data_IF_933689850912
#
_entry.id   IF_933689850912
#
_cell.length_a   1.000
_cell.length_b   1.000
_cell.length_c   1.000
_cell.angle_alpha   90.00
_cell.angle_beta   90.00
_cell.angle_gamma   90.00
#
_symmetry.space_group_name_H-M   'P 1'
#
loop_
_entity.id
_entity.type
_entity.pdbx_description
1 polymer ?
#
# COMPACT_ATOMS: atom_id res chain seq x y z
N UNK A 1 21.18 1.94 -14.42
CA UNK A 1 20.39 3.11 -15.24
C UNK A 1 20.41 4.09 -14.47
N UNK A 2 21.97 4.93 -14.42
CA UNK A 2 22.19 6.49 -13.77
C UNK A 2 21.28 7.53 -14.98
N UNK A 3 21.07 8.72 -13.38
CA UNK A 3 20.67 9.91 -14.24
C UNK A 3 21.37 10.38 -15.20
N UNK A 4 22.72 9.90 -15.47
CA UNK A 4 23.19 10.91 -17.02
C UNK A 4 22.71 10.34 -18.20
N UNK A 5 22.22 8.47 -18.17
CA UNK A 5 21.40 8.06 -19.37
C UNK A 5 20.21 9.03 -19.54
N UNK A 6 19.42 8.61 -18.43
CA UNK A 6 18.10 9.43 -18.62
C UNK A 6 17.36 10.26 -18.67
N UNK A 7 18.19 11.62 -18.18
CA UNK A 7 18.62 12.83 -18.81
C UNK A 7 19.55 13.40 -19.68
N UNK A 8 19.96 12.40 -20.80
CA UNK A 8 20.73 13.31 -21.59
C UNK A 8 20.15 13.62 -23.14
N UNK A 9 20.72 14.51 -23.73
CA UNK A 9 20.08 15.38 -24.38
C UNK A 9 19.47 13.93 -25.63
N UNK A 10 18.34 14.34 -26.08
CA UNK A 10 17.67 13.59 -27.27
C UNK A 10 17.09 14.17 -27.56
N UNK A 11 16.44 13.50 -29.08
CA UNK A 11 14.95 13.87 -29.67
C UNK A 11 14.25 14.58 -29.45
N UNK A 12 13.81 13.82 -27.72
CA UNK A 12 12.11 13.85 -27.24
C UNK A 12 12.35 14.75 -26.44
N UNK A 13 13.64 15.40 -25.61
CA UNK A 13 14.11 16.13 -24.97
C UNK A 13 14.15 17.90 -25.34
N UNK A 14 13.39 18.63 -25.20
CA UNK A 14 12.74 20.19 -25.57
C UNK A 14 13.42 21.47 -24.49
N UNK A 15 13.52 20.73 -23.64
CA UNK A 15 13.81 21.58 -22.18
C UNK A 15 15.04 20.83 -21.37
N UNK A 16 15.36 21.94 -20.88
CA UNK A 16 16.56 21.60 -20.01
C UNK A 16 16.17 22.42 -18.14
N UNK A 17 16.32 21.64 -17.71
CA UNK A 17 16.10 21.80 -16.05
C UNK A 17 17.47 21.48 -15.14
N UNK A 18 17.66 22.95 -14.37
CA UNK A 18 19.28 23.29 -13.51
C UNK A 18 18.80 23.13 -12.40
N UNK A 19 19.63 21.84 -11.57
CA UNK A 19 19.21 21.13 -10.04
C UNK A 19 20.59 20.98 -9.38
N UNK A 20 21.36 21.90 -8.63
CA UNK A 20 22.56 21.77 -7.92
C UNK A 20 23.61 21.98 -8.78
N UNK A 21 22.92 22.62 -10.19
CA UNK A 21 24.16 23.35 -11.34
C UNK A 21 24.19 21.97 -11.82
N UNK A 22 23.41 21.25 -11.78
CA UNK A 22 23.55 20.21 -13.16
C UNK A 22 22.33 19.59 -13.93
N UNK A 23 22.85 19.69 -15.20
CA UNK A 23 21.75 19.46 -16.03
C UNK A 23 20.92 18.59 -16.51
N UNK A 24 19.36 18.09 -16.73
CA UNK A 24 18.48 17.77 -17.13
C UNK A 24 17.83 17.48 -18.22
N UNK A 25 18.08 17.22 -18.96
CA UNK A 25 17.24 17.22 -20.41
C UNK A 25 15.86 16.33 -20.42
N UNK A 26 14.99 17.32 -20.22
CA UNK A 26 13.64 16.62 -20.13
C UNK A 26 12.29 17.14 -21.37
N UNK A 27 11.33 16.30 -21.48
CA UNK A 27 10.46 16.97 -22.28
C UNK A 27 9.06 17.91 -21.65
N UNK A 28 8.91 18.77 -22.09
CA UNK A 28 7.87 20.36 -21.47
C UNK A 28 6.78 19.80 -21.98
N UNK A 29 6.23 18.79 -22.73
CA UNK A 29 4.86 18.54 -22.56
C UNK A 29 4.38 17.43 -21.74
N UNK A 30 5.06 16.27 -21.81
CA UNK A 30 5.30 15.29 -20.67
C UNK A 30 5.03 16.13 -19.24
N UNK A 31 5.95 16.88 -19.08
CA UNK A 31 6.17 17.47 -17.79
C UNK A 31 4.83 18.49 -17.31
N UNK A 32 4.30 18.87 -18.28
CA UNK A 32 3.06 19.81 -18.25
C UNK A 32 1.72 19.30 -18.13
N UNK A 33 1.69 17.92 -18.26
CA UNK A 33 0.57 16.48 -18.73
C UNK A 33 0.58 16.84 -16.82
N UNK A 34 1.63 16.37 -16.48
CA UNK A 34 1.38 15.95 -14.99
C UNK A 34 1.53 16.29 -14.16
N UNK A 35 1.88 17.54 -14.12
CA UNK A 35 2.14 19.07 -13.11
C UNK A 35 1.83 20.37 -13.28
N UNK A 36 1.11 20.92 -12.64
CA UNK A 36 0.54 22.60 -12.98
C UNK A 36 1.70 23.67 -12.31
N UNK A 37 2.57 22.95 -11.76
CA UNK A 37 4.04 23.48 -11.51
C UNK A 37 4.55 23.54 -12.67
N UNK A 38 5.41 22.42 -13.41
CA UNK A 38 6.03 22.56 -14.90
C UNK A 38 5.45 23.25 -15.75
N UNK A 39 3.79 22.96 -16.05
CA UNK A 39 3.06 23.73 -16.87
C UNK A 39 2.86 25.57 -16.43
N UNK A 40 2.98 25.89 -15.32
CA UNK A 40 3.47 27.29 -15.06
C UNK A 40 4.56 27.60 -15.29
N UNK A 41 5.48 27.00 -14.59
CA UNK A 41 7.07 27.06 -15.05
C UNK A 41 7.41 27.40 -16.32
N UNK A 42 6.78 26.69 -17.38
CA UNK A 42 7.41 27.01 -18.69
C UNK A 42 5.80 27.50 -19.62
N UNK A 43 5.19 28.17 -19.02
CA UNK A 43 4.83 29.72 -19.96
C UNK A 43 5.40 30.92 -18.99
N UNK A 44 6.29 30.59 -18.13
CA UNK A 44 7.17 31.82 -18.18
C UNK A 44 7.75 32.29 -18.92
N UNK A 45 7.64 32.88 -20.06
CA UNK A 45 8.50 32.71 -21.56
C UNK A 45 9.55 33.96 -21.43
N UNK A 46 10.50 33.56 -20.71
CA UNK A 46 12.01 34.15 -20.40
C UNK A 46 13.01 33.94 -21.31
N UNK A 47 13.36 34.16 -22.47
CA UNK A 47 14.18 33.88 -23.42
C UNK A 47 15.62 33.39 -23.04
N UNK A 48 15.56 34.37 -21.84
CA UNK A 48 16.67 33.75 -21.13
C UNK A 48 17.65 31.91 -20.51
N UNK A 49 16.02 31.96 -20.09
CA UNK A 49 15.80 30.44 -19.10
C UNK A 49 15.33 29.57 -20.40
N UNK A 50 15.35 29.41 -21.50
CA UNK A 50 15.10 28.77 -22.56
C UNK A 50 16.37 28.33 -22.72
N UNK A 51 17.41 28.81 -22.74
CA UNK A 51 18.70 29.15 -23.31
C UNK A 51 19.39 28.31 -22.12
N UNK A 52 19.72 28.69 -21.02
CA UNK A 52 20.41 28.23 -19.79
C UNK A 52 19.74 27.33 -19.30
N UNK A 53 18.38 26.57 -19.40
CA UNK A 53 17.73 26.11 -18.41
C UNK A 53 17.06 26.90 -17.48
N UNK A 54 15.94 26.39 -16.79
CA UNK A 54 15.35 26.73 -15.82
C UNK A 54 15.60 25.80 -14.41
N UNK A 55 16.52 27.14 -13.26
CA UNK A 55 16.55 26.50 -11.95
C UNK A 55 15.85 26.30 -11.52
N UNK A 56 15.96 24.76 -10.49
CA UNK A 56 15.33 23.86 -9.63
C UNK A 56 15.54 24.61 -8.51
N UNK A 57 14.98 25.58 -7.51
CA UNK A 57 15.66 25.50 -6.39
C UNK A 57 15.16 24.88 -5.24
N UNK A 58 15.64 24.63 -3.54
CA UNK A 58 15.70 23.77 -2.98
C UNK A 58 15.19 22.53 -3.12
N UNK A 59 16.08 22.12 -3.84
CA UNK A 59 15.50 20.79 -3.76
C UNK A 59 17.34 19.98 -4.37
N UNK A 60 17.15 18.75 -3.86
CA UNK A 60 18.29 17.71 -3.73
C UNK A 60 18.33 17.18 -5.19
N UNK A 61 19.50 17.07 -6.01
CA UNK A 61 19.17 16.87 -7.09
C UNK A 61 18.75 14.94 -7.53
N UNK A 62 19.42 14.23 -6.30
CA UNK A 62 19.45 12.85 -6.88
C UNK A 62 17.73 12.55 -6.56
N UNK A 63 16.73 13.32 -5.31
CA UNK A 63 16.04 13.23 -4.88
C UNK A 63 14.70 13.39 -6.14
N UNK A 64 15.45 14.98 -6.66
CA UNK A 64 14.08 15.26 -7.80
C UNK A 64 14.43 14.89 -9.17
N UNK A 65 15.79 14.17 -9.24
CA UNK A 65 16.17 13.70 -10.45
C UNK A 65 15.49 11.93 -10.34
N UNK A 66 14.94 11.32 -9.11
CA UNK A 66 13.87 9.97 -8.55
C UNK A 66 12.90 10.85 -9.37
N UNK A 67 12.33 11.36 -8.99
CA UNK A 67 11.17 12.07 -9.26
C UNK A 67 10.63 11.75 -10.53
N UNK A 68 11.68 12.82 -10.97
CA UNK A 68 11.44 13.02 -12.89
C UNK A 68 11.75 11.87 -13.48
N UNK A 69 12.50 11.05 -12.89
CA UNK A 69 12.35 9.68 -13.72
C UNK A 69 11.45 8.67 -14.05
N UNK A 70 10.45 8.95 -12.56
CA UNK A 70 8.83 8.60 -12.64
C UNK A 70 7.88 8.62 -13.44
N UNK A 71 8.52 10.12 -13.78
CA UNK A 71 6.96 11.03 -15.09
C UNK A 71 7.52 10.50 -16.44
N UNK A 72 8.76 10.48 -16.70
CA UNK A 72 9.27 9.71 -17.29
C UNK A 72 9.06 8.06 -18.19
N UNK A 73 9.05 7.38 -16.79
CA UNK A 73 8.48 5.84 -17.51
C UNK A 73 9.88 5.16 -17.06
N UNK A 74 11.31 5.99 -16.68
CA UNK A 74 12.17 5.20 -16.45
C UNK A 74 12.68 5.41 -15.15
N UNK A 75 11.93 4.74 -14.59
CA UNK A 75 12.40 5.14 -12.58
C UNK A 75 14.14 4.76 -12.51
N UNK A 76 14.92 5.71 -11.73
CA UNK A 76 15.94 5.49 -11.75
C UNK A 76 16.09 5.32 -9.97
N UNK A 77 16.83 4.13 -9.43
CA UNK A 77 16.98 3.97 -8.31
C UNK A 77 18.36 4.73 -8.05
N UNK A 78 18.66 5.50 -7.12
CA UNK A 78 20.13 5.95 -7.18
C UNK A 78 21.05 4.67 -6.33
N UNK A 79 22.48 4.85 -6.86
CA UNK A 79 22.84 3.34 -6.10
C UNK A 79 22.59 3.45 -4.33
N UNK A 80 22.05 3.04 -3.38
CA UNK A 80 21.83 2.93 -2.22
C UNK A 80 20.42 2.79 -2.30
N UNK A 81 20.22 1.53 -1.42
CA UNK A 81 18.76 0.92 -0.93
C UNK A 81 17.81 2.25 -0.56
N UNK A 82 17.20 2.25 -1.47
CA UNK A 82 15.86 2.87 -1.51
C UNK A 82 15.64 2.97 0.44
N UNK A 83 15.63 2.96 1.46
CA UNK A 83 15.34 2.91 2.81
C UNK A 83 14.26 2.76 3.02
N UNK A 84 14.01 1.69 2.33
CA UNK A 84 12.19 1.30 2.79
C UNK A 84 11.96 1.34 4.21
N UNK A 85 12.43 1.49 5.07
CA UNK A 85 12.18 1.74 6.27
C UNK A 85 12.12 3.15 6.68
N UNK A 86 13.06 4.09 6.15
CA UNK A 86 12.72 5.47 6.41
C UNK A 86 11.38 5.99 5.43
N UNK A 87 11.51 5.74 4.46
CA UNK A 87 10.23 5.89 3.23
C UNK A 87 8.71 5.57 4.12
N UNK A 88 8.56 4.59 4.90
CA UNK A 88 7.95 3.85 5.59
C UNK A 88 7.50 5.00 7.32
N UNK A 89 8.58 5.59 7.72
CA UNK A 89 8.66 6.30 8.70
C UNK A 89 8.13 7.54 8.66
N UNK A 90 8.38 8.10 6.93
CA UNK A 90 7.97 9.17 6.38
C UNK A 90 6.56 9.46 6.41
N UNK A 91 6.13 8.07 6.00
CA UNK A 91 4.52 8.60 5.57
C UNK A 91 3.50 8.72 7.11
N UNK A 92 4.19 8.20 8.04
CA UNK A 92 3.79 8.74 9.26
C UNK A 92 3.94 9.73 10.77
N UNK A 93 4.40 10.82 9.52
CA UNK A 93 5.14 12.40 10.30
C UNK A 93 3.84 13.03 10.48
N UNK A 94 4.57 14.07 11.37
CA UNK A 94 3.60 15.12 11.99
C UNK A 94 3.35 15.96 10.89
N UNK A 95 2.26 16.19 10.58
CA UNK A 95 1.74 17.04 9.45
C UNK A 95 0.19 18.13 10.26
N UNK A 96 0.04 19.00 9.24
CA UNK A 96 -1.01 19.89 9.75
C UNK A 96 -2.86 18.49 8.99
N UNK A 97 -2.60 17.79 8.82
CA UNK A 97 -3.44 16.87 8.24
C UNK A 97 -3.77 15.81 9.65
N UNK A 98 -2.54 15.46 10.35
CA UNK A 98 -2.87 14.44 11.44
C UNK A 98 -2.66 15.01 12.76
N UNK A 99 -3.94 14.44 13.72
CA UNK A 99 -4.13 15.00 15.03
C UNK A 99 -3.99 14.18 16.28
N UNK A 100 -3.61 13.09 16.04
CA UNK A 100 -3.45 12.32 16.88
C UNK A 100 -1.78 11.54 16.64
N UNK A 101 -1.25 10.98 17.48
CA UNK A 101 0.16 10.02 17.19
C UNK A 101 -0.17 8.88 18.21
N UNK A 102 -0.13 7.66 17.60
CA UNK A 102 -0.28 6.98 18.32
C UNK A 102 1.55 5.81 18.26
N UNK A 103 1.43 5.74 19.57
CA UNK A 103 2.63 5.01 20.14
C UNK A 103 2.75 3.73 19.91
N UNK A 104 3.62 3.50 19.43
CA UNK A 104 3.85 1.66 18.70
C UNK A 104 5.23 1.06 19.28
N UNK A 105 5.57 0.04 20.45
CA UNK A 105 7.12 -0.45 20.58
C UNK A 105 7.69 1.09 20.59
N UNK A 106 7.57 2.09 21.53
CA UNK A 106 8.04 3.50 21.31
C UNK A 106 8.18 4.39 20.64
N UNK A 107 7.60 4.02 19.41
CA UNK A 107 7.81 4.57 17.98
C UNK A 107 6.50 5.49 17.72
N UNK A 108 6.18 6.94 16.97
CA UNK A 108 5.50 7.62 16.71
C UNK A 108 4.62 7.21 15.28
N UNK A 109 3.42 6.98 15.01
CA UNK A 109 2.89 7.18 14.01
C UNK A 109 1.49 8.43 13.91
N UNK A 110 1.91 9.35 13.42
CA UNK A 110 1.33 10.45 13.51
C UNK A 110 -0.18 10.50 12.08
N UNK A 111 -1.00 10.12 12.84
CA UNK A 111 -2.36 9.72 11.78
C UNK A 111 -3.72 10.76 12.06
N UNK A 112 -4.58 10.30 11.23
CA UNK A 112 -6.13 11.37 11.83
C UNK A 112 -7.15 10.42 12.52
N UNK A 113 -7.25 11.23 13.33
CA UNK A 113 -8.77 10.48 14.08
C UNK A 113 -9.76 10.21 12.97
N UNK A 114 -10.65 11.29 12.50
CA UNK A 114 -11.54 11.10 11.25
C UNK A 114 -11.41 9.77 10.35
N UNK A 115 -10.48 9.89 9.78
CA UNK A 115 -10.07 8.71 9.54
C UNK A 115 -10.01 7.32 9.67
N UNK A 116 -9.23 7.52 10.88
CA UNK A 116 -9.33 5.84 11.44
C UNK A 116 -11.10 5.58 12.20
N UNK A 117 -11.56 6.78 12.35
CA UNK A 117 -12.97 6.70 13.27
C UNK A 117 -14.07 6.28 12.22
N UNK A 118 -13.90 6.54 10.93
CA UNK A 118 -14.87 6.22 9.73
C UNK A 118 -14.69 5.05 9.47
N UNK A 119 -13.45 4.29 9.47
CA UNK A 119 -13.41 3.32 8.82
C UNK A 119 -13.61 1.63 10.10
N UNK A 120 -13.63 2.56 11.26
CA UNK A 120 -13.25 1.54 12.44
C UNK A 120 -13.63 2.15 13.94
N UNK A 121 -15.20 1.02 14.31
CA UNK A 121 -16.13 1.62 15.67
C UNK A 121 -14.98 1.56 16.69
N UNK A 122 -13.75 0.96 16.81
CA UNK A 122 -13.22 0.70 17.57
C UNK A 122 -12.60 2.07 17.63
N UNK A 123 -11.71 2.86 16.31
CA UNK A 123 -11.40 3.83 16.98
C UNK A 123 -11.94 4.98 17.22
N UNK A 124 -13.29 5.15 16.35
CA UNK A 124 -14.47 5.81 16.86
C UNK A 124 -14.67 5.95 18.24
N UNK A 125 -14.73 5.13 19.07
CA UNK A 125 -15.17 4.90 20.17
C UNK A 125 -13.82 5.38 21.12
N UNK A 126 -12.98 5.20 20.49
CA UNK A 126 -11.32 5.24 20.90
C UNK A 126 -11.07 7.13 21.45
N UNK A 127 -11.54 7.72 20.12
CA UNK A 127 -11.40 9.03 20.17
C UNK A 127 -12.49 9.41 20.46
N UNK A 128 -13.58 9.64 20.49
CA UNK A 128 -14.82 10.01 21.18
C UNK A 128 -15.70 9.86 22.25
N UNK A 129 -15.65 8.84 22.58
CA UNK A 129 -16.30 8.69 23.93
C UNK A 129 -15.41 9.03 25.30
N UNK A 130 -16.00 9.05 25.92
CA UNK A 130 -15.18 9.44 27.63
C UNK A 130 -14.46 9.04 28.02
N UNK A 131 -13.55 8.10 27.52
CA UNK A 131 -11.89 7.64 28.00
C UNK A 131 -10.86 8.75 27.83
N UNK A 132 -10.28 8.31 28.90
CA UNK A 132 -9.06 9.97 29.00
C UNK A 132 -8.34 9.59 27.53
N UNK A 133 -8.13 9.03 26.51
CA UNK A 133 -7.19 8.94 25.23
C UNK A 133 -8.37 9.94 24.53
N UNK A 134 -9.68 11.11 25.10
CA UNK A 134 -10.27 11.05 23.81
C UNK A 134 -9.87 12.63 23.67
N UNK A 135 -9.28 13.05 24.81
CA UNK A 135 -8.20 14.63 25.13
C UNK A 135 -6.62 14.18 25.07
N UNK A 136 -5.82 13.38 24.86
CA UNK A 136 -4.87 12.99 24.65
C UNK A 136 -4.21 13.13 23.05
N UNK A 137 -2.74 13.34 22.58
CA UNK A 137 -2.37 13.90 21.77
C UNK A 137 -1.32 12.80 21.11
N UNK A 138 -1.02 11.86 22.38
CA UNK A 138 -0.82 10.80 22.00
C UNK A 138 -0.95 9.36 22.69
N UNK A 139 -1.37 8.67 22.11
CA UNK A 139 -2.13 7.43 22.53
C UNK A 139 -1.15 6.01 22.27
N UNK A 140 -0.89 5.18 23.16
CA UNK A 140 -0.57 4.01 23.90
C UNK A 140 -0.91 2.66 23.07
N UNK A 141 -0.31 1.98 21.47
CA UNK A 141 -0.92 1.50 21.18
C UNK A 141 0.09 -0.04 21.88
N UNK A 142 -1.03 -0.74 22.80
CA UNK A 142 -0.13 -2.41 22.95
C UNK A 142 -0.46 -3.72 22.34
N UNK A 143 0.13 -4.59 22.23
CA UNK A 143 0.20 -5.98 21.42
C UNK A 143 -0.08 -5.26 20.41
N UNK A 144 0.37 -4.87 19.45
CA UNK A 144 0.53 -4.47 17.84
C UNK A 144 2.43 -4.69 18.04
N UNK A 145 3.12 -5.28 16.39
CA UNK A 145 4.04 -4.80 15.62
C UNK A 145 4.56 -3.91 15.38
N UNK A 146 5.37 -2.95 15.61
CA UNK A 146 5.15 -1.92 14.26
C UNK A 146 5.27 -1.94 13.09
N UNK A 147 6.00 -2.66 12.60
CA UNK A 147 6.04 -2.68 11.10
C UNK A 147 5.03 -3.94 10.73
N UNK A 148 4.29 -4.62 11.22
CA UNK A 148 2.87 -5.27 10.23
C UNK A 148 1.79 -3.96 10.91
N UNK A 149 1.95 -3.07 11.89
CA UNK A 149 0.56 -2.09 12.54
C UNK A 149 0.79 -1.01 10.93
N UNK A 150 1.91 -0.31 10.85
CA UNK A 150 2.59 0.19 9.79
C UNK A 150 1.71 0.31 8.65
N UNK A 151 2.07 -1.19 7.84
CA UNK A 151 1.38 -2.01 6.88
C UNK A 151 -0.43 -1.61 7.02
N UNK A 152 -0.82 -1.92 7.77
CA UNK A 152 -2.22 -2.13 8.84
C UNK A 152 -2.94 -0.74 8.21
N UNK A 153 -2.30 0.36 9.09
CA UNK A 153 -2.73 1.50 9.08
C UNK A 153 -2.17 2.40 7.87
N UNK A 154 -1.41 1.75 6.48
CA UNK A 154 -1.41 2.49 5.48
C UNK A 154 -2.58 2.12 4.27
N UNK A 155 -3.22 1.14 4.64
CA UNK A 155 -4.71 0.52 4.33
C UNK A 155 -5.61 1.49 4.02
N UNK A 156 -5.37 2.72 5.13
CA UNK A 156 -6.39 3.70 5.24
C UNK A 156 -6.29 4.77 4.23
N UNK A 157 -5.20 4.38 3.35
CA UNK A 157 -4.46 5.77 2.49
C UNK A 157 -4.67 5.48 1.65
N UNK A 158 -4.74 6.67 -0.15
CA UNK A 158 -4.49 6.41 -0.97
C UNK A 158 -3.82 5.29 -2.13
N UNK A 159 -2.41 5.32 -1.38
CA UNK A 159 -1.63 4.49 -1.93
C UNK A 159 -1.04 3.66 -0.57
N UNK A 160 -1.76 2.50 -0.49
CA UNK A 160 -1.20 1.22 0.55
C UNK A 160 -0.45 0.48 0.40
N UNK A 161 0.94 0.58 1.27
CA UNK A 161 1.96 -0.13 1.27
C UNK A 161 1.33 -1.93 1.03
N UNK A 162 1.69 -2.33 0.30
CA UNK A 162 1.35 -3.68 -0.86
C UNK A 162 1.66 -4.53 0.92
N UNK A 163 0.75 -5.76 1.14
CA UNK A 163 0.94 -6.85 2.41
C UNK A 163 2.00 -7.57 1.85
N UNK A 164 2.65 -8.85 2.48
CA UNK A 164 3.26 -9.89 2.17
C UNK A 164 2.20 -11.61 2.88
N UNK A 165 2.87 -12.34 2.29
CA UNK A 165 2.10 -13.83 1.96
C UNK A 165 2.54 -13.92 3.98
N UNK A 166 3.39 -13.65 4.43
CA UNK A 166 3.75 -13.88 5.62
C UNK A 166 3.14 -13.05 6.76
N UNK A 167 2.71 -11.70 6.71
CA UNK A 167 1.88 -10.66 7.42
C UNK A 167 0.68 -10.87 7.28
N UNK A 168 0.33 -11.22 6.33
CA UNK A 168 -1.30 -11.15 6.29
C UNK A 168 -2.40 -11.53 7.06
N UNK A 169 -1.87 -12.84 7.58
CA UNK A 169 -2.84 -13.38 9.24
C UNK A 169 -2.33 -12.46 10.16
N UNK A 170 -1.63 -11.63 10.40
CA UNK A 170 -1.59 -10.57 11.28
C UNK A 170 -2.08 -9.40 11.34
N UNK A 171 -1.76 -8.71 10.08
CA UNK A 171 -2.88 -8.18 9.72
C UNK A 171 -4.52 -7.99 9.62
N UNK A 172 -4.99 -9.07 9.69
CA UNK A 172 -6.04 -9.71 9.56
C UNK A 172 -6.32 -9.78 11.30
N UNK A 173 -5.74 -10.34 11.96
CA UNK A 173 -6.07 -10.24 13.80
C UNK A 173 -6.08 -8.84 13.60
N UNK A 174 -5.45 -7.44 13.58
CA UNK A 174 -5.83 -6.17 13.34
C UNK A 174 -6.99 -5.81 13.20
N UNK A 175 -7.21 -6.06 12.16
CA UNK A 175 -8.30 -5.90 11.34
C UNK A 175 -9.94 -6.58 12.22
N UNK A 176 -9.72 -7.52 12.79
CA UNK A 176 -10.19 -8.18 14.16
C UNK A 176 -10.21 -7.34 15.14
N UNK A 177 -9.36 -7.07 15.69
CA UNK A 177 -9.01 -6.18 16.98
C UNK A 177 -9.65 -5.20 16.79
N UNK A 178 -9.61 -3.96 15.70
CA UNK A 178 -9.55 -2.90 15.29
C UNK A 178 -10.82 -2.80 14.72
N UNK A 179 -11.87 -3.76 14.03
CA UNK A 179 -12.80 -3.70 13.83
C UNK A 179 -13.13 -2.84 12.03
N UNK A 180 -12.18 -3.34 11.37
CA UNK A 180 -11.73 -2.62 10.18
C UNK A 180 -12.29 -3.23 9.08
N UNK A 181 -13.16 -3.39 8.98
CA UNK A 181 -14.29 -4.27 7.77
C UNK A 181 -12.97 -3.84 6.13
N UNK A 182 -12.66 -2.73 6.26
CA UNK A 182 -12.19 -2.29 4.99
C UNK A 182 -10.95 -2.92 4.63
N UNK A 183 -9.83 -3.33 5.89
CA UNK A 183 -9.11 -4.01 5.61
C UNK A 183 -8.99 -5.73 5.74
N UNK A 184 -10.32 -5.95 6.22
CA UNK A 184 -10.51 -7.45 5.78
C UNK A 184 -10.60 -7.27 4.36
N UNK A 185 -11.42 -6.66 3.43
CA UNK A 185 -11.74 -6.96 2.05
C UNK A 185 -10.68 -6.03 1.32
N UNK A 186 -9.81 -5.42 1.76
CA UNK A 186 -8.22 -5.65 1.02
C UNK A 186 -7.57 -6.34 1.17
N UNK A 187 -7.17 -7.04 1.92
CA UNK A 187 -6.76 -8.11 2.46
C UNK A 187 -7.67 -9.74 1.52
N UNK A 188 -8.60 -9.42 1.66
CA UNK A 188 -9.10 -10.60 1.21
C UNK A 188 -8.80 -10.35 -0.70
N UNK A 189 -8.59 -9.75 -1.11
CA UNK A 189 -8.00 -9.13 -2.84
C UNK A 189 -7.10 -9.40 -2.79
N UNK A 190 -6.40 -8.87 -1.68
CA UNK A 190 -4.96 -9.27 -1.95
C UNK A 190 -4.86 -10.89 -1.65
N UNK A 191 -5.31 -11.46 -1.27
CA UNK A 191 -5.05 -13.27 -0.57
C UNK A 191 -5.43 -13.45 -2.06
N UNK A 192 -6.30 -13.60 -2.85
CA UNK A 192 -7.23 -14.35 -3.44
C UNK A 192 -5.71 -14.24 -4.83
N UNK A 193 -5.24 -13.08 -4.91
CA UNK A 193 -4.03 -12.80 -6.08
C UNK A 193 -2.77 -13.58 -5.80
N UNK A 194 -2.84 -14.16 -4.66
CA UNK A 194 -1.26 -14.60 -4.22
C UNK A 194 -1.27 -16.12 -4.59
N UNK A 195 -0.01 -16.58 -4.51
CA UNK A 195 0.13 -17.98 -4.98
C UNK A 195 0.09 -18.57 -3.39
N UNK A 196 -0.26 -18.15 -2.72
CA UNK A 196 -1.00 -18.78 -1.23
C UNK A 196 -1.28 -20.13 -1.46
N UNK A 197 -1.18 -21.55 -0.86
CA UNK A 197 -1.55 -22.58 -0.46
C UNK A 197 -3.24 -22.64 -0.34
N UNK A 198 -4.11 -23.77 -1.39
CA UNK A 198 -5.32 -23.88 -1.06
C UNK A 198 -5.77 -24.01 0.07
N UNK A 199 -5.14 -24.60 1.04
CA UNK A 199 -5.75 -24.90 2.29
C UNK A 199 -5.73 -24.19 2.78
N UNK A 200 -4.38 -23.02 3.07
CA UNK A 200 -4.09 -22.27 3.98
C UNK A 200 -5.45 -20.63 3.24
N UNK A 201 -5.29 -20.66 2.36
CA UNK A 201 -6.71 -19.53 1.64
C UNK A 201 -7.98 -19.93 2.42
N UNK A 202 -8.30 -20.73 2.42
CA UNK A 202 -9.85 -21.83 3.08
C UNK A 202 -9.38 -21.17 4.55
N UNK A 203 -8.57 -21.56 5.18
CA UNK A 203 -8.46 -21.70 6.44
C UNK A 203 -8.59 -20.16 6.54
N UNK A 204 -7.73 -19.33 6.36
CA UNK A 204 -7.77 -18.13 6.12
C UNK A 204 -9.06 -17.20 6.39
N UNK A 205 -9.63 -17.55 5.23
CA UNK A 205 -10.80 -17.42 4.57
C UNK A 205 -12.06 -17.33 5.67
N UNK A 206 -12.16 -18.75 5.82
CA UNK A 206 -12.79 -18.98 7.16
C UNK A 206 -12.30 -18.35 8.50
N UNK A 207 -11.71 -18.61 8.81
CA UNK A 207 -11.02 -18.18 9.91
C UNK A 207 -11.52 -16.55 10.11
N UNK A 208 -11.30 -15.57 9.52
CA UNK A 208 -11.62 -14.33 9.52
C UNK A 208 -12.90 -13.66 8.70
N UNK A 209 -13.59 -14.94 8.30
CA UNK A 209 -14.97 -14.78 7.54
C UNK A 209 -14.70 -13.87 6.40
N UNK A 210 -13.97 -14.12 5.51
CA UNK A 210 -13.71 -13.42 4.38
C UNK A 210 -14.19 -14.69 2.84
N UNK A 211 -15.54 -13.51 2.74
CA UNK A 211 -15.89 -14.92 1.92
C UNK A 211 -15.82 -15.16 0.24
N UNK A 212 -15.28 -13.66 -0.01
CA UNK A 212 -14.61 -14.00 -1.41
C UNK A 212 -13.93 -14.85 -1.52
N UNK A 213 -12.93 -14.87 -0.62
CA UNK A 213 -11.58 -15.48 -0.46
C UNK A 213 -11.76 -16.97 -0.46
N UNK A 214 -12.93 -17.41 0.26
CA UNK A 214 -13.65 -18.96 0.21
C UNK A 214 -14.16 -19.12 -1.38
N UNK A 215 -14.89 -18.34 -1.21
CA UNK A 215 -15.89 -18.58 -3.23
C UNK A 215 -14.66 -18.53 -3.77
N UNK A 216 -14.08 -17.81 -4.14
CA UNK A 216 -12.68 -18.17 -5.73
C UNK A 216 -11.39 -19.27 -5.02
N UNK A 217 -11.53 -19.47 -3.36
CA UNK A 217 -10.58 -20.25 -3.53
C UNK A 217 -11.18 -21.88 -3.97
N UNK A 218 -12.26 -21.66 -3.23
CA UNK A 218 -12.90 -23.62 -3.65
C UNK A 218 -13.82 -23.50 -5.35
N UNK A 219 -13.78 -22.36 -5.85
CA UNK A 219 -14.37 -22.09 -7.70
C UNK A 219 -12.93 -22.93 -8.03
N UNK A 220 -11.56 -23.16 -7.55
CA UNK A 220 -10.37 -23.96 -8.02
C UNK A 220 -10.18 -25.28 -8.38
N UNK A 221 -11.17 -25.65 -7.52
CA UNK A 221 -11.54 -27.03 -7.05
C UNK A 221 -11.81 -27.37 -8.70
N UNK A 222 -11.36 -28.23 -9.22
CA UNK A 222 -11.69 -29.05 -10.25
C UNK A 222 -11.16 -30.80 -10.94
N UNK A 223 -11.89 -31.28 -11.96
CA UNK A 223 -11.27 -32.90 -12.01
C UNK A 223 -9.88 -33.06 -12.17
N UNK A 224 -8.80 -31.94 -12.76
CA UNK A 224 -7.26 -32.01 -12.51
C UNK A 224 -6.71 -32.21 -11.24
N UNK A 225 -7.46 -31.19 -10.07
CA UNK A 225 -6.85 -30.93 -8.72
C UNK A 225 -7.40 -32.28 -7.87
N UNK A 226 -8.70 -33.17 -7.99
CA UNK A 226 -9.26 -33.84 -7.30
C UNK A 226 -8.44 -34.48 -6.27
N UNK A 227 -7.05 -34.48 -6.35
CA UNK A 227 -6.16 -35.48 -5.46
C UNK A 227 -6.26 -34.73 -4.33
N UNK A 228 -6.52 -33.17 -4.22
CA UNK A 228 -6.56 -32.43 -3.16
C UNK A 228 -7.72 -32.53 -2.50
N UNK A 229 -8.88 -33.32 -3.06
CA UNK A 229 -9.84 -33.38 -2.65
C UNK A 229 -10.07 -35.02 -1.73
N UNK A 230 -8.93 -35.90 -1.78
CA UNK A 230 -8.15 -36.75 -0.66
C UNK A 230 -7.81 -36.45 0.39
N UNK A 231 -7.35 -35.17 0.44
CA UNK A 231 -6.59 -34.79 1.90
C UNK A 231 -7.40 -33.48 2.38
N UNK A 232 -8.92 -33.44 1.44
CA UNK A 232 -9.85 -32.63 2.30
C UNK A 232 -10.76 -32.83 3.68
N UNK A 233 -10.77 -34.15 4.06
CA UNK A 233 -11.33 -34.89 5.25
C UNK A 233 -10.41 -34.60 6.57
N UNK A 234 -8.75 -34.67 5.51
CA UNK A 234 -8.34 -33.57 6.73
C UNK A 234 -7.56 -32.60 7.26
N UNK A 235 -7.28 -31.72 6.02
CA UNK A 235 -7.40 -30.34 6.21
C UNK A 235 -8.86 -29.47 6.39
N UNK A 236 -10.23 -29.54 6.10
CA UNK A 236 -11.17 -29.29 6.70
C UNK A 236 -11.67 -29.53 7.89
N UNK A 237 -10.77 -30.38 8.90
CA UNK A 237 -11.08 -30.31 9.76
C UNK A 237 -10.31 -29.24 10.83
N UNK A 238 -11.47 -28.78 11.40
CA UNK A 238 -11.20 -26.84 12.02
C UNK A 238 -12.09 -26.18 11.14
N UNK A 239 -12.19 -26.10 9.96
CA UNK A 239 -13.16 -25.41 9.52
C UNK A 239 -14.50 -25.56 9.54
N UNK A 240 -15.39 -24.01 9.69
CA UNK A 240 -16.54 -23.94 9.87
C UNK A 240 -17.95 -24.76 9.03
N UNK A 241 -18.61 -25.00 9.58
CA UNK A 241 -19.75 -26.30 8.37
C UNK A 241 -20.05 -25.45 7.40
N UNK A 242 -19.95 -23.59 7.24
CA UNK A 242 -20.56 -23.03 6.04
C UNK A 242 -19.67 -23.64 4.60
N UNK A 243 -18.11 -23.52 5.59
CA UNK A 243 -17.03 -23.56 4.42
C UNK A 243 -17.18 -25.13 4.00
N UNK A 244 -16.99 -25.98 5.21
CA UNK A 244 -17.35 -27.46 4.78
C UNK A 244 -18.57 -27.69 3.58
N UNK A 245 -19.63 -27.05 3.71
CA UNK A 245 -20.82 -26.83 2.60
C UNK A 245 -20.00 -26.69 1.35
N UNK A 246 -19.88 -25.05 1.17
CA UNK A 246 -18.89 -24.68 0.45
C UNK A 246 -18.22 -25.90 -0.73
N UNK A 247 -17.18 -26.10 0.29
CA UNK A 247 -16.51 -27.62 -0.61
C UNK A 247 -17.79 -28.69 -1.19
N UNK A 248 -17.85 -29.24 -0.18
CA UNK A 248 -19.13 -30.71 -0.45
C UNK A 248 -19.80 -30.11 -1.60
N UNK A 249 -20.40 -28.90 -2.06
CA UNK A 249 -21.65 -28.49 -2.75
C UNK A 249 -20.88 -28.95 -4.21
N UNK A 250 -18.96 -27.90 -4.54
CA UNK A 250 -18.66 -27.94 -5.46
C UNK A 250 -18.03 -29.18 -5.88
N UNK A 251 -17.84 -30.09 -4.96
CA UNK A 251 -17.28 -31.64 -5.46
C UNK A 251 -19.01 -32.53 -6.23
N UNK A 252 -19.74 -32.18 -5.36
CA UNK A 252 -20.83 -32.84 -6.12
C UNK A 252 -21.02 -32.64 -7.38
N UNK A 253 -20.61 -31.10 -7.82
CA UNK A 253 -21.27 -30.25 -9.56
C UNK A 253 -20.31 -31.21 -10.04
N UNK A 254 -18.44 -31.25 -9.62
CA UNK A 254 -17.59 -31.86 -10.70
C UNK A 254 -17.81 -33.47 -10.42
N UNK A 255 -18.49 -34.49 -9.55
CA UNK A 255 -18.74 -35.87 -10.06
C UNK A 255 -20.10 -36.11 -10.57
N UNK A 256 -20.57 -35.04 -10.74
CA UNK A 256 -21.83 -35.36 -11.60
C UNK A 256 -21.74 -35.17 -13.24
N UNK A 257 -20.32 -35.43 -13.72
CA UNK A 257 -20.27 -35.20 -15.38
C UNK A 257 -19.42 -36.38 -15.30
#
# INVERSE_FOLDING_TARGET
MNFEEVFAKSDETDVILVVDGKKLHVNKALLSDDSDYFKTLFNIDLKEFSMNGYPIEEVEFDDFGMLLSLIHGRPIIPNGEMDLKKFLEDRFTESIKTDVCLIVQGKRLYVTKAILSHHSPFFEALFNQDFKEKSMKEIKMSDVDYDEFVVFLSIFHQDPMKPTIRNAEKILVYADRFLCSIVKNYMELFLISTRMKFEDKLRIGDKYKLNDLVDNTVAQLNKNNKHLFMKSISFTSGLSDRTKNKVLMQMMKLCKC
#
